data_IF_800629646569
#
_entry.id   IF_800629646569
#
_cell.length_a   1.000
_cell.length_b   1.000
_cell.length_c   1.000
_cell.angle_alpha   90.00
_cell.angle_beta   90.00
_cell.angle_gamma   90.00
#
_symmetry.space_group_name_H-M   'P 1'
#
loop_
_entity.id
_entity.type
_entity.pdbx_description
1 polymer ?
#
# COMPACT_ATOMS: atom_id res chain seq x y z
N UNK A 1 -9.88 -1.31 28.60
CA UNK A 1 -11.02 -1.22 26.90
C UNK A 1 -9.87 -1.91 25.66
N UNK A 2 -9.88 -3.18 25.35
CA UNK A 2 -8.82 -3.00 24.13
C UNK A 2 -8.71 -1.36 23.57
N UNK A 3 -7.82 -1.16 23.02
CA UNK A 3 -7.97 -0.24 21.80
C UNK A 3 -8.64 -0.60 20.71
N UNK A 4 -9.87 -0.32 20.60
CA UNK A 4 -10.60 -0.99 19.05
C UNK A 4 -9.38 -0.07 18.37
N UNK A 5 -9.48 -1.46 17.50
CA UNK A 5 -8.38 -1.39 16.24
C UNK A 5 -8.86 -0.07 15.25
N UNK A 6 -8.09 0.96 14.63
CA UNK A 6 -8.68 1.51 14.27
C UNK A 6 -9.06 1.53 12.28
N UNK A 7 -10.87 2.16 12.42
CA UNK A 7 -11.80 1.52 11.38
C UNK A 7 -11.23 1.85 9.99
N UNK A 8 -10.78 -0.13 9.36
CA UNK A 8 -10.69 0.00 8.29
C UNK A 8 -11.74 0.75 7.11
N UNK A 9 -10.83 0.90 5.90
CA UNK A 9 -11.65 1.29 5.22
C UNK A 9 -11.57 0.89 3.71
N UNK A 10 -12.85 0.76 3.21
CA UNK A 10 -11.81 0.06 1.22
C UNK A 10 -10.93 1.12 0.83
N UNK A 11 -9.96 0.23 0.41
CA UNK A 11 -8.84 0.62 -0.73
C UNK A 11 -9.38 1.21 -2.19
N UNK A 12 -8.32 2.43 -2.66
CA UNK A 12 -9.13 2.54 -4.14
C UNK A 12 -7.78 1.72 -5.13
N UNK A 13 -8.53 1.91 -5.81
CA UNK A 13 -7.75 0.96 -7.25
C UNK A 13 -6.52 1.66 -7.34
N UNK A 14 -6.20 2.99 -7.25
CA UNK A 14 -5.24 3.91 -6.98
C UNK A 14 -3.79 2.92 -6.23
N UNK A 15 -4.69 2.72 -4.52
CA UNK A 15 -3.76 2.36 -3.64
C UNK A 15 -3.33 0.79 -3.75
N UNK A 16 -4.20 0.42 -4.26
CA UNK A 16 -3.84 -1.20 -4.64
C UNK A 16 -2.80 -1.06 -5.94
N UNK A 17 -3.09 -0.50 -7.18
CA UNK A 17 -2.08 -0.97 -7.71
C UNK A 17 -0.93 -0.16 -7.48
N UNK A 18 -0.69 0.77 -6.49
CA UNK A 18 0.59 1.23 -6.32
C UNK A 18 0.99 0.44 -5.47
N UNK A 19 0.30 -0.56 -4.29
CA UNK A 19 1.13 -1.45 -3.51
C UNK A 19 1.99 -2.19 -4.25
N UNK A 20 0.75 -2.74 -5.09
CA UNK A 20 1.05 -4.04 -6.15
C UNK A 20 2.24 -3.97 -6.80
N UNK A 21 2.28 -3.06 -7.74
CA UNK A 21 3.62 -2.29 -8.34
C UNK A 21 4.97 -2.21 -7.41
N UNK A 22 4.81 -1.68 -6.56
CA UNK A 22 5.84 -1.60 -5.34
C UNK A 22 6.32 -3.57 -4.84
N UNK A 23 5.31 -4.26 -4.67
CA UNK A 23 5.76 -5.44 -4.47
C UNK A 23 6.17 -6.11 -5.39
N UNK A 24 5.77 -6.25 -6.49
CA UNK A 24 6.46 -6.67 -7.86
C UNK A 24 8.18 -6.26 -8.04
N UNK A 25 8.49 -5.02 -7.73
CA UNK A 25 9.85 -4.39 -7.86
C UNK A 25 10.70 -4.51 -6.82
N UNK A 26 10.11 -4.99 -5.76
CA UNK A 26 10.87 -5.57 -4.52
C UNK A 26 10.61 -6.35 -3.59
N UNK A 27 11.50 -7.80 -3.86
CA UNK A 27 11.45 -8.90 -2.97
C UNK A 27 11.73 -8.38 -1.74
N UNK A 28 11.03 -8.71 -0.87
CA UNK A 28 11.65 -7.43 0.67
C UNK A 28 12.38 -6.85 0.61
N UNK A 29 13.89 -6.55 1.27
CA UNK A 29 14.51 -5.32 1.11
C UNK A 29 15.93 -5.41 -0.81
N UNK A 30 15.35 -5.95 -1.12
CA UNK A 30 16.33 -6.01 -2.49
C UNK A 30 15.14 -5.90 -3.68
N UNK A 31 15.71 -4.90 -4.16
CA UNK A 31 14.87 -4.43 -5.89
C UNK A 31 15.31 -6.01 -6.64
N UNK A 32 14.02 -6.30 -7.80
CA UNK A 32 14.23 -7.36 -8.67
C UNK A 32 14.59 -6.71 -10.07
N UNK A 33 15.44 -6.95 -9.96
CA UNK A 33 16.03 -6.45 -11.85
C UNK A 33 15.43 -6.35 -12.60
N UNK A 34 14.55 -7.58 -12.77
CA UNK A 34 13.82 -7.73 -13.83
C UNK A 34 12.58 -7.25 -14.06
N UNK A 35 11.79 -6.52 -13.17
CA UNK A 35 10.75 -5.74 -13.37
C UNK A 35 10.73 -4.43 -14.18
N UNK A 36 11.31 -4.44 -15.27
CA UNK A 36 11.17 -2.71 -16.09
C UNK A 36 9.69 -1.95 -14.89
N UNK A 37 10.05 -0.92 -14.65
CA UNK A 37 9.17 -0.25 -13.62
C UNK A 37 8.34 0.19 -14.07
N UNK A 38 7.98 0.34 -15.65
CA UNK A 38 6.67 0.28 -16.67
C UNK A 38 5.86 -1.12 -16.24
N UNK A 39 6.65 -2.38 -16.71
CA UNK A 39 5.85 -3.46 -16.62
C UNK A 39 5.54 -3.79 -15.07
N UNK A 40 6.38 -3.10 -14.45
CA UNK A 40 5.18 -3.27 -12.89
C UNK A 40 4.03 -2.82 -12.92
N UNK A 41 4.21 -1.48 -13.40
CA UNK A 41 3.17 -0.66 -13.35
C UNK A 41 1.68 -0.87 -13.84
N UNK A 42 1.89 -1.52 -15.34
CA UNK A 42 1.35 -2.25 -16.06
C UNK A 42 0.47 -3.43 -15.45
N UNK A 43 1.25 -4.21 -14.89
CA UNK A 43 1.02 -4.91 -14.27
C UNK A 43 0.09 -5.01 -13.33
N UNK A 44 0.28 -4.67 -12.34
CA UNK A 44 -0.51 -3.98 -11.11
C UNK A 44 -1.56 -3.15 -11.41
N UNK A 45 -1.80 -2.32 -12.32
CA UNK A 45 -3.01 -1.92 -12.71
C UNK A 45 -4.04 -2.91 -13.29
N UNK A 46 -2.97 -3.88 -14.19
CA UNK A 46 -4.56 -4.88 -14.63
C UNK A 46 -4.76 -6.03 -13.73
N UNK A 47 -3.74 -6.14 -12.69
CA UNK A 47 -4.76 -7.07 -11.29
C UNK A 47 -5.72 -6.56 -10.67
N UNK A 48 -5.49 -5.11 -10.42
CA UNK A 48 -6.19 -4.30 -9.97
C UNK A 48 -7.69 -4.33 -10.25
N UNK A 49 -7.66 -3.92 -11.85
CA UNK A 49 -9.04 -4.07 -12.53
C UNK A 49 -9.58 -5.27 -12.06
N UNK A 50 -8.83 -6.19 -12.40
CA UNK A 50 -9.63 -7.68 -12.05
C UNK A 50 -9.96 -8.04 -11.32
N UNK A 51 -9.19 -7.77 -9.87
CA UNK A 51 -9.87 -7.82 -8.46
C UNK A 51 -11.53 -7.19 -8.11
N UNK A 52 -11.16 -5.86 -8.61
CA UNK A 52 -12.78 -5.02 -8.79
C UNK A 52 -13.67 -5.75 -9.68
N UNK A 53 -13.61 -6.02 -11.03
CA UNK A 53 -14.35 -6.75 -11.88
C UNK A 53 -14.51 -8.15 -11.40
N UNK A 54 -14.03 -8.67 -10.35
CA UNK A 54 -14.05 -10.23 -9.42
C UNK A 54 -15.15 -9.68 -8.43
N UNK A 55 -15.35 -8.48 -7.82
CA UNK A 55 -15.93 -8.24 -6.69
C UNK A 55 -15.37 -8.22 -5.59
N UNK A 56 -13.52 -8.17 -5.90
CA UNK A 56 -13.46 -7.98 -4.54
C UNK A 56 -13.02 -6.82 -3.99
N UNK A 57 -13.22 -6.47 -2.58
CA UNK A 57 -12.85 -5.05 -1.84
C UNK A 57 -11.60 -5.51 -0.80
N UNK A 58 -10.51 -4.84 -0.63
CA UNK A 58 -9.77 -4.38 -0.17
C UNK A 58 -9.42 -3.62 1.15
N UNK A 59 -9.56 -4.04 2.10
CA UNK A 59 -9.86 -2.95 2.94
C UNK A 59 -8.07 -2.67 3.21
N UNK A 60 -7.93 -1.39 3.75
CA UNK A 60 -6.87 -0.41 4.02
C UNK A 60 -7.20 0.10 5.61
N UNK A 61 -6.01 -0.55 6.24
CA UNK A 61 -5.85 0.44 7.98
C UNK A 61 -5.71 1.59 7.62
N UNK A 62 -5.92 2.60 8.79
CA UNK A 62 -5.57 4.00 8.03
C UNK A 62 -4.38 4.15 8.74
N UNK A 63 -3.65 4.89 8.30
CA UNK A 63 -2.36 5.17 8.41
C UNK A 63 -2.30 5.92 9.87
N UNK A 64 -1.30 5.21 10.58
CA UNK A 64 -1.03 4.99 12.14
C UNK A 64 -0.64 6.37 12.10
N UNK A 65 -0.88 7.25 12.97
CA UNK A 65 -0.51 8.35 13.80
C UNK A 65 0.97 8.82 13.56
N UNK A 66 1.47 9.37 12.49
CA UNK A 66 2.94 9.46 12.47
C UNK A 66 3.48 10.36 13.97
N UNK A 67 4.38 9.06 14.08
CA UNK A 67 5.13 9.68 15.68
C UNK A 67 5.87 11.18 15.54
N UNK A 68 4.88 11.51 16.33
CA UNK A 68 5.24 13.18 16.56
C UNK A 68 6.96 13.54 16.88
N UNK A 69 7.39 13.99 15.91
CA UNK A 69 8.70 13.96 16.02
C UNK A 69 8.61 15.69 16.59
N UNK A 70 7.93 16.06 17.49
CA UNK A 70 8.33 17.25 18.49
C UNK A 70 8.56 17.19 20.09
N UNK A 71 9.80 16.70 20.18
CA UNK A 71 10.68 17.04 21.58
C UNK A 71 11.86 17.28 21.15
N UNK A 72 12.18 18.76 20.77
CA UNK A 72 13.63 19.25 20.71
C UNK A 72 12.79 20.73 21.56
N UNK A 73 12.78 20.46 23.10
CA UNK A 73 12.73 21.64 23.80
C UNK A 73 14.52 21.97 24.17
N UNK A 74 14.36 23.20 23.93
CA UNK A 74 15.80 23.60 24.27
C UNK A 74 16.32 24.27 25.42
N UNK A 75 17.10 23.45 25.99
CA UNK A 75 17.91 24.05 27.16
C UNK A 75 19.48 24.57 26.55
#
# INVERSE_FOLDING_TARGET
>A
MPDADPPLRPATAEEIAESLSFALRYAGRRRVHHADEVMARVTAERLAEHLERSGFVLMKRPDGVAPSTSRHHRQ
#
